data_IF_411281576220
#
_entry.id   IF_411281576220
#
_cell.length_a   1.000
_cell.length_b   1.000
_cell.length_c   1.000
_cell.angle_alpha   90.00
_cell.angle_beta   90.00
_cell.angle_gamma   90.00
#
_symmetry.space_group_name_H-M   'P 1'
#
loop_
_entity.id
_entity.type
_entity.pdbx_description
1 polymer ?
#
# COMPACT_ATOMS: atom_id res chain seq x y z
N UNK A 1 8.74 1.84 5.87
CA UNK A 1 8.23 2.63 6.98
C UNK A 1 8.86 4.19 6.33
N UNK A 2 7.75 5.22 6.02
CA UNK A 2 8.14 6.37 5.79
C UNK A 2 7.02 7.47 6.89
N UNK A 3 7.78 8.16 6.96
CA UNK A 3 7.59 9.37 8.14
C UNK A 3 8.39 10.70 7.62
N UNK A 4 6.88 11.31 7.81
CA UNK A 4 7.03 12.79 7.15
C UNK A 4 6.34 13.86 8.42
N UNK A 5 7.09 14.72 8.01
CA UNK A 5 6.40 16.03 9.10
C UNK A 5 6.71 17.35 8.52
N UNK A 6 6.53 18.25 9.27
CA UNK A 6 6.19 19.77 8.33
C UNK A 6 5.81 19.72 6.96
N UNK A 7 6.75 20.24 6.11
CA UNK A 7 6.15 20.45 5.06
C UNK A 7 6.91 19.47 3.99
N UNK A 8 7.22 18.27 4.34
CA UNK A 8 8.01 16.98 3.70
C UNK A 8 7.05 16.03 3.05
N UNK A 9 7.68 15.75 1.78
CA UNK A 9 6.75 14.89 0.73
C UNK A 9 7.57 13.84 0.87
N UNK A 10 6.99 12.54 0.61
CA UNK A 10 7.83 11.17 0.29
C UNK A 10 7.08 10.62 -0.60
N UNK A 11 7.80 10.10 -1.66
CA UNK A 11 7.21 9.52 -2.52
C UNK A 11 7.96 7.82 -2.87
N UNK A 12 7.46 6.67 -2.39
CA UNK A 12 8.07 5.59 -2.35
C UNK A 12 7.52 4.72 -3.01
N UNK A 13 7.96 3.29 -3.13
CA UNK A 13 7.51 2.57 -3.61
C UNK A 13 8.12 1.18 -3.82
N UNK A 14 7.37 -0.01 -4.20
CA UNK A 14 8.20 -1.61 -4.34
C UNK A 14 7.58 -1.68 -5.68
N UNK A 15 8.47 -3.14 -6.14
CA UNK A 15 8.25 -3.74 -7.36
C UNK A 15 8.48 -5.04 -7.29
N UNK A 16 7.34 -5.61 -7.37
CA UNK A 16 7.35 -7.31 -7.19
C UNK A 16 6.93 -7.88 -8.03
N UNK A 17 7.99 -8.64 -8.73
CA UNK A 17 7.49 -8.94 -10.29
C UNK A 17 7.91 -10.80 -9.66
N UNK A 18 6.73 -11.88 -10.32
CA UNK A 18 7.37 -13.28 -10.09
C UNK A 18 6.91 -13.68 -10.91
N UNK A 19 7.95 -14.57 -11.29
CA UNK A 19 8.66 -15.33 -12.66
C UNK A 19 8.48 -16.71 -12.37
N UNK A 20 8.47 -17.28 -11.65
CA UNK A 20 8.29 -18.73 -11.39
C UNK A 20 6.52 -19.13 -10.83
N UNK A 21 6.63 -20.68 -11.07
CA UNK A 21 5.35 -21.00 -9.97
C UNK A 21 5.29 -21.26 -9.36
N UNK A 22 3.87 -21.23 -8.49
CA UNK A 22 4.14 -21.19 -6.97
C UNK A 22 4.80 -20.20 -6.25
N UNK A 23 5.07 -18.68 -6.56
CA UNK A 23 5.45 -17.61 -5.78
C UNK A 23 4.75 -17.32 -5.20
N UNK A 24 4.96 -16.92 -3.58
CA UNK A 24 4.34 -15.79 -2.58
C UNK A 24 4.88 -14.66 -2.98
N UNK A 25 4.59 -13.65 -2.11
CA UNK A 25 4.90 -12.51 -1.95
C UNK A 25 4.13 -11.37 -0.97
N UNK A 26 4.62 -11.07 -0.17
CA UNK A 26 3.71 -10.23 1.08
C UNK A 26 4.42 -8.51 1.16
N UNK A 27 3.82 -7.69 0.69
CA UNK A 27 4.33 -6.11 0.88
C UNK A 27 3.28 -5.74 2.16
N UNK A 28 4.54 -4.89 3.11
CA UNK A 28 3.59 -4.70 3.99
C UNK A 28 4.56 -2.67 4.40
N UNK A 29 3.85 -1.91 3.04
CA UNK A 29 4.01 -0.54 3.64
C UNK A 29 3.33 0.42 4.78
N UNK A 30 4.22 1.17 5.38
CA UNK A 30 3.31 1.83 6.53
C UNK A 30 3.47 3.51 6.84
N UNK A 31 2.99 4.29 6.45
CA UNK A 31 3.29 5.63 6.20
C UNK A 31 2.76 6.61 7.43
N UNK A 32 3.82 7.81 8.12
CA UNK A 32 3.19 8.22 8.72
C UNK A 32 3.12 10.00 8.43
N UNK A 33 1.88 10.54 8.43
CA UNK A 33 2.04 11.75 8.08
C UNK A 33 1.93 13.22 9.03
N UNK A 34 2.37 14.18 9.75
CA UNK A 34 2.30 14.95 10.61
C UNK A 34 2.24 16.17 10.09
N UNK A 35 1.59 17.04 10.25
CA UNK A 35 1.73 18.46 10.30
C UNK A 35 1.04 18.89 8.88
N UNK A 36 2.00 19.32 7.52
CA UNK A 36 1.72 19.89 6.39
C UNK A 36 2.16 19.06 5.22
N UNK A 37 2.85 17.69 6.01
CA UNK A 37 3.61 16.90 5.26
C UNK A 37 2.86 15.79 3.85
N UNK A 38 2.97 15.06 3.13
CA UNK A 38 2.58 14.27 2.41
C UNK A 38 3.08 12.97 2.15
N UNK A 39 3.15 12.06 2.24
CA UNK A 39 3.48 10.74 1.61
C UNK A 39 2.59 9.62 0.49
N UNK A 40 3.41 9.42 -0.48
CA UNK A 40 3.18 8.62 -1.37
C UNK A 40 3.27 7.31 -2.00
N UNK A 41 2.76 6.14 -1.70
CA UNK A 41 3.18 4.71 -1.90
C UNK A 41 2.57 4.74 -3.45
N UNK A 42 3.91 3.81 -4.42
CA UNK A 42 3.40 3.29 -5.20
C UNK A 42 3.59 1.86 -5.22
N UNK A 43 3.12 0.80 -5.52
CA UNK A 43 3.14 -0.52 -5.86
C UNK A 43 3.07 -0.82 -6.79
N UNK A 44 4.19 -2.08 -7.20
CA UNK A 44 3.65 -2.35 -9.10
C UNK A 44 3.89 -4.15 -8.11
N UNK A 45 2.83 -4.52 -8.98
CA UNK A 45 2.73 -6.53 -8.39
C UNK A 45 2.54 -6.64 -10.18
N UNK A 46 3.52 -7.60 -10.82
CA UNK A 46 3.15 -8.17 -12.19
C UNK A 46 3.42 -9.71 -11.93
N UNK A 47 2.88 -10.39 -12.33
CA UNK A 47 2.86 -11.52 -12.40
C UNK A 47 2.70 -11.77 -14.04
N UNK A 48 4.23 -12.93 -14.87
CA UNK A 48 4.56 -13.06 -16.09
C UNK A 48 3.47 -13.96 -16.51
N UNK A 49 3.04 -14.17 -17.68
CA UNK A 49 2.37 -15.25 -18.62
C UNK A 49 2.18 -16.68 -18.01
N UNK A 50 3.81 -16.97 -17.91
CA UNK A 50 4.10 -18.29 -17.37
C UNK A 50 4.25 -18.43 -15.92
N UNK A 51 4.16 -17.45 -15.15
CA UNK A 51 3.80 -17.65 -13.50
C UNK A 51 3.05 -18.12 -12.77
N UNK A 52 2.65 -19.38 -12.87
CA UNK A 52 1.30 -20.39 -12.59
C UNK A 52 1.32 -20.34 -10.84
N UNK A 53 -0.02 -20.18 -10.36
CA UNK A 53 -0.41 -20.05 -9.04
C UNK A 53 0.55 -18.80 -7.86
N UNK A 54 0.72 -17.79 -8.67
CA UNK A 54 1.83 -16.92 -8.26
C UNK A 54 0.68 -15.90 -7.08
N UNK A 55 1.01 -15.72 -6.08
CA UNK A 55 -0.16 -15.25 -4.46
C UNK A 55 0.69 -13.89 -4.49
N UNK A 56 0.46 -12.94 -4.01
CA UNK A 56 0.83 -11.66 -3.27
C UNK A 56 -0.40 -11.31 -2.67
N UNK A 57 0.27 -10.42 -1.02
CA UNK A 57 -0.35 -10.19 -0.92
C UNK A 57 -0.25 -8.81 -0.18
N UNK A 58 -0.40 -7.39 0.10
CA UNK A 58 -0.07 -5.86 -0.36
C UNK A 58 -1.27 -5.50 1.13
N UNK A 59 -0.56 -4.97 1.92
CA UNK A 59 -0.75 -3.90 3.04
C UNK A 59 -0.55 -2.72 3.17
N UNK A 60 -0.98 -1.26 2.84
CA UNK A 60 -0.72 -0.20 3.29
C UNK A 60 -1.67 0.21 4.03
N UNK A 61 -0.59 0.55 5.48
CA UNK A 61 -1.40 1.05 6.72
C UNK A 61 -0.93 2.58 6.40
N UNK A 62 -1.65 3.88 6.47
CA UNK A 62 -1.14 5.07 6.92
C UNK A 62 -1.78 5.64 8.44
N UNK A 63 -0.76 6.55 9.09
CA UNK A 63 -1.55 7.17 10.26
C UNK A 63 -1.32 8.75 9.61
N UNK A 64 -2.41 9.53 9.73
CA UNK A 64 -2.38 10.69 9.70
C UNK A 64 -2.63 11.50 10.56
N UNK A 65 -1.61 12.51 11.40
CA UNK A 65 -1.40 13.23 12.91
C UNK A 65 -1.70 14.62 12.21
N UNK A 66 -2.92 14.91 12.57
CA UNK A 66 -3.26 16.38 12.26
C UNK A 66 -4.53 16.31 10.94
N UNK A 67 -4.91 17.44 10.27
CA UNK A 67 -5.92 17.88 9.74
C UNK A 67 -5.10 17.96 7.55
N UNK A 68 -3.92 18.59 8.29
CA UNK A 68 -3.43 19.23 6.61
C UNK A 68 -2.54 18.27 6.19
N UNK A 69 -1.91 17.10 7.20
CA UNK A 69 -1.41 16.01 6.38
C UNK A 69 -1.98 15.12 5.09
N UNK A 70 -1.35 14.28 4.70
CA UNK A 70 -2.38 13.52 3.43
C UNK A 70 -1.56 11.92 2.98
N UNK A 71 -2.00 10.86 2.75
CA UNK A 71 -1.43 10.25 2.70
C UNK A 71 -2.22 9.17 1.23
N UNK A 72 -1.38 8.50 0.46
CA UNK A 72 -1.61 8.57 -0.64
C UNK A 72 -0.98 7.18 -1.76
N UNK A 73 -2.19 6.37 -1.80
CA UNK A 73 -1.94 4.47 -2.57
C UNK A 73 -1.87 4.42 -3.42
N UNK A 74 -1.11 4.22 -4.28
CA UNK A 74 -1.72 4.32 -6.00
C UNK A 74 -0.69 2.72 -6.00
N UNK A 75 -1.69 1.40 -6.28
CA UNK A 75 -1.67 0.10 -6.57
C UNK A 75 -1.71 0.20 -8.07
N UNK A 76 -0.54 -1.06 -8.57
CA UNK A 76 -0.15 -1.19 -10.11
C UNK A 76 -0.41 -2.46 -10.04
N UNK A 77 -1.27 -3.14 -10.71
CA UNK A 77 -1.35 -4.76 -10.93
C UNK A 77 -1.33 -5.32 -12.14
N UNK A 78 -0.25 -5.84 -12.33
CA UNK A 78 -0.04 -6.63 -14.01
C UNK A 78 -0.32 -7.98 -13.75
N UNK A 79 -1.70 -8.86 -13.45
CA UNK A 79 -1.75 -10.47 -13.62
C UNK A 79 -2.12 -10.52 -15.34
N UNK A 80 -0.74 -11.46 -15.46
CA UNK A 80 -0.81 -11.89 -17.25
C UNK A 80 -1.04 -13.26 -16.68
N UNK A 81 -1.33 -14.09 -16.06
CA UNK A 81 -1.80 -15.82 -15.92
C UNK A 81 -2.88 -15.58 -14.63
N UNK A 82 -3.86 -15.81 -15.52
CA UNK A 82 -5.47 -15.97 -15.29
C UNK A 82 -5.37 -16.72 -13.00
N UNK A 83 -4.35 -17.83 -13.30
CA UNK A 83 -4.18 -18.40 -11.62
C UNK A 83 -3.69 -17.12 -10.32
N UNK A 84 -3.20 -16.11 -11.02
CA UNK A 84 -2.86 -15.19 -10.10
C UNK A 84 -4.28 -15.03 -9.45
N UNK A 85 -3.50 -15.12 -7.44
CA UNK A 85 -4.01 -14.17 -6.44
C UNK A 85 -3.42 -13.00 -5.95
N UNK A 86 -3.90 -12.24 -6.36
CA UNK A 86 -3.48 -10.89 -5.33
C UNK A 86 -4.56 -10.22 -4.42
N UNK A 87 -3.72 -9.83 -3.42
CA UNK A 87 -4.78 -9.02 -2.62
C UNK A 87 -4.29 -8.00 -2.00
N UNK A 88 -5.03 -6.37 -2.20
CA UNK A 88 -4.20 -5.48 -1.84
C UNK A 88 -5.41 -4.96 -0.52
N UNK A 89 -4.69 -4.67 0.73
CA UNK A 89 -5.66 -3.90 1.50
C UNK A 89 -5.18 -2.51 2.16
N UNK A 90 -5.80 -1.36 2.29
CA UNK A 90 -4.99 -0.18 2.62
C UNK A 90 -5.93 0.10 3.78
N UNK A 91 -5.58 1.11 4.74
CA UNK A 91 -5.85 1.28 6.34
C UNK A 91 -5.67 2.91 5.93
N UNK A 92 -6.24 3.66 6.55
CA UNK A 92 -5.85 5.08 7.04
C UNK A 92 -6.61 5.17 8.64
N UNK A 93 -5.85 5.77 8.98
CA UNK A 93 -6.01 6.37 10.62
C UNK A 93 -5.66 7.54 10.48
N UNK A 94 -6.65 8.63 11.16
CA UNK A 94 -6.45 9.94 11.45
C UNK A 94 -6.66 9.92 13.03
N UNK A 95 -5.50 10.92 13.55
CA UNK A 95 -5.44 11.17 14.84
C UNK A 95 -5.76 12.47 14.80
N UNK A 96 -7.12 13.83 15.62
CA UNK A 96 -6.97 14.82 15.76
C UNK A 96 -6.36 15.75 16.73
N UNK A 97 -6.30 14.68 17.87
CA UNK A 97 -6.38 15.29 19.26
C UNK A 97 -5.01 14.09 19.95
N UNK A 98 -4.66 13.59 20.87
CA UNK A 98 -3.89 12.67 21.81
C UNK A 98 -4.68 11.64 21.92
N UNK A 99 -5.77 11.92 22.07
CA UNK A 99 -6.93 10.99 22.72
C UNK A 99 -8.14 10.70 21.45
N UNK A 100 -8.12 11.34 20.61
CA UNK A 100 -9.08 10.80 19.48
C UNK A 100 -8.65 10.18 18.31
N UNK A 101 -9.13 8.87 17.89
CA UNK A 101 -8.37 8.07 16.77
C UNK A 101 -9.66 7.95 15.79
N UNK A 102 -9.57 8.77 14.58
CA UNK A 102 -10.78 8.08 13.42
C UNK A 102 -10.04 6.79 12.40
N UNK A 103 -11.12 5.98 12.37
CA UNK A 103 -10.29 4.85 11.64
C UNK A 103 -11.34 5.14 10.58
N UNK A 104 -10.81 5.54 8.88
CA UNK A 104 -11.33 5.58 7.77
C UNK A 104 -11.77 4.12 7.21
N UNK A 105 -12.48 4.07 6.44
CA UNK A 105 -12.25 2.49 5.92
C UNK A 105 -11.73 2.39 5.23
N UNK A 106 -11.42 0.75 5.25
CA UNK A 106 -10.58 -0.10 4.44
C UNK A 106 -10.67 -0.34 3.24
N UNK A 107 -9.84 -0.22 2.63
CA UNK A 107 -10.28 -0.72 0.61
C UNK A 107 -9.22 -1.68 0.76
N UNK A 108 -10.46 -2.49 0.27
CA UNK A 108 -9.74 -4.23 -0.07
C UNK A 108 -10.12 -4.42 -1.90
N UNK A 109 -9.06 -4.55 -2.16
CA UNK A 109 -9.10 -5.17 -3.64
C UNK A 109 -8.10 -6.56 -4.03
N UNK A 110 -8.87 -7.52 -4.86
CA UNK A 110 -8.77 -8.67 -4.65
C UNK A 110 -8.94 -9.40 -6.10
N UNK A 111 -7.92 -9.82 -6.47
CA UNK A 111 -8.03 -10.27 -7.99
C UNK A 111 -7.18 -11.62 -8.02
N UNK A 112 -8.45 -12.56 -8.93
CA UNK A 112 -7.85 -14.04 -8.70
C UNK A 112 -8.17 -14.37 -10.05
#
# INVERSE_FOLDING_TARGET
IAVTNHFQQADTGTKMIHLGNNTKSTIISKGISAGKSQNSYRGLVKVIPRAQNARNFSQCDSLLMGNDCGAHTFPYIEAQNPTAQIEHEATTSKIFTATSVVLIPKKLFRLS
#
